data_IF_140353160384
#
_entry.id   IF_140353160384
#
_cell.length_a   1.000
_cell.length_b   1.000
_cell.length_c   1.000
_cell.angle_alpha   90.00
_cell.angle_beta   90.00
_cell.angle_gamma   90.00
#
_symmetry.space_group_name_H-M   'P 1'
#
loop_
_entity.id
_entity.type
_entity.pdbx_description
1 polymer ?
#
# COMPACT_ATOMS: atom_id res chain seq x y z
N UNK A 1 -17.33 17.54 -4.37
CA UNK A 1 -17.15 16.80 -4.06
C UNK A 1 -17.39 16.30 -2.71
N UNK A 2 -18.34 14.93 -3.25
CA UNK A 2 -19.22 14.72 -1.87
C UNK A 2 -18.19 13.77 -0.79
N UNK A 3 -18.08 14.12 0.77
CA UNK A 3 -17.19 12.99 1.28
C UNK A 3 -17.14 11.83 1.00
N UNK A 4 -16.00 11.13 1.08
CA UNK A 4 -15.70 9.71 0.95
C UNK A 4 -16.39 8.54 2.40
N UNK A 5 -17.14 7.57 2.28
CA UNK A 5 -18.03 7.23 3.02
C UNK A 5 -17.38 6.44 3.94
N UNK A 6 -17.17 5.35 5.42
CA UNK A 6 -16.30 4.35 5.71
C UNK A 6 -16.04 3.56 4.20
N UNK A 7 -17.85 3.04 4.26
CA UNK A 7 -17.30 1.94 3.64
C UNK A 7 -16.55 1.83 2.04
N UNK A 8 -17.01 3.26 1.40
CA UNK A 8 -15.85 3.71 0.25
C UNK A 8 -14.65 3.56 0.69
N UNK A 9 -14.51 4.21 2.05
CA UNK A 9 -12.78 3.83 2.95
C UNK A 9 -12.52 2.69 2.10
N UNK A 10 -12.90 1.65 3.23
CA UNK A 10 -12.86 0.24 3.20
C UNK A 10 -12.43 -0.52 2.40
N UNK A 11 -13.18 -0.12 1.48
CA UNK A 11 -12.96 -0.85 -0.01
C UNK A 11 -11.93 0.16 -0.83
N UNK A 12 -10.92 1.03 -0.48
CA UNK A 12 -9.84 1.60 -0.93
C UNK A 12 -8.89 1.53 -0.29
N UNK A 13 -8.84 0.69 1.34
CA UNK A 13 -8.24 0.52 2.16
C UNK A 13 -6.96 -0.35 1.97
N UNK A 14 -7.25 -1.73 1.27
CA UNK A 14 -6.45 -2.78 1.20
C UNK A 14 -5.25 -1.55 -0.47
N UNK A 15 -5.95 -1.08 -1.28
CA UNK A 15 -5.34 -0.58 -2.45
C UNK A 15 -4.61 0.71 -2.07
N UNK A 16 -4.77 1.66 -0.83
CA UNK A 16 -3.81 2.74 0.23
C UNK A 16 -2.55 1.45 0.36
N UNK A 17 -2.97 0.59 1.30
CA UNK A 17 -1.47 -0.24 1.92
C UNK A 17 -0.59 -0.88 1.02
N UNK A 18 -0.89 -1.30 -0.15
CA UNK A 18 -0.50 -1.86 -1.35
C UNK A 18 0.38 -1.05 -2.18
N UNK A 19 -0.06 0.21 -2.38
CA UNK A 19 0.50 1.56 -3.16
C UNK A 19 1.27 2.96 -2.42
N UNK A 20 0.97 2.56 -1.07
CA UNK A 20 1.80 3.74 0.01
C UNK A 20 3.15 3.07 -0.30
N UNK A 21 3.63 1.72 -1.09
CA UNK A 21 4.54 1.75 -1.42
C UNK A 21 5.25 2.51 -2.45
N UNK A 22 4.04 2.61 -3.53
CA UNK A 22 4.96 3.38 -4.89
C UNK A 22 4.46 5.00 -4.58
N UNK A 23 3.73 5.76 -3.66
CA UNK A 23 3.76 7.01 -3.19
C UNK A 23 2.60 7.72 -4.10
N UNK A 24 1.62 6.46 -4.77
CA UNK A 24 0.50 7.16 -5.51
C UNK A 24 -0.29 8.00 -4.47
N UNK A 25 -0.98 9.40 -4.40
CA UNK A 25 -2.10 9.62 -3.33
C UNK A 25 -3.45 9.28 -3.81
N UNK A 26 -3.73 8.52 -2.59
CA UNK A 26 -5.59 8.61 -2.64
C UNK A 26 -5.93 9.89 -1.58
N UNK A 27 -6.13 10.69 -2.28
CA UNK A 27 -6.14 11.90 -1.49
C UNK A 27 -7.32 11.87 -0.74
N UNK A 28 -8.59 11.49 -1.43
CA UNK A 28 -9.62 11.37 -0.62
C UNK A 28 -9.59 10.42 0.62
N UNK A 29 -9.25 9.49 0.71
CA UNK A 29 -8.87 8.62 1.50
C UNK A 29 -7.93 8.77 2.68
N UNK A 30 -7.01 9.24 2.51
CA UNK A 30 -5.92 10.26 3.47
C UNK A 30 -7.19 10.93 3.91
N UNK A 31 -7.81 12.14 3.06
CA UNK A 31 -8.92 13.34 3.64
C UNK A 31 -9.86 12.45 4.89
N UNK A 32 -10.75 11.19 4.61
CA UNK A 32 -10.94 10.32 5.13
C UNK A 32 -10.43 10.15 6.68
N UNK A 33 -9.47 9.55 6.91
CA UNK A 33 -8.31 8.99 7.66
C UNK A 33 -8.12 10.45 8.80
N UNK A 34 -7.94 11.40 8.44
CA UNK A 34 -8.06 12.53 9.15
C UNK A 34 -8.97 13.20 9.86
N UNK A 35 -10.29 12.46 9.36
CA UNK A 35 -11.68 12.56 10.62
C UNK A 35 -12.21 11.39 10.79
N UNK A 36 -11.50 10.79 10.69
CA UNK A 36 -11.92 9.33 11.01
C UNK A 36 -11.42 8.48 11.97
N UNK A 37 -11.71 8.65 13.30
CA UNK A 37 -10.59 7.56 14.09
C UNK A 37 -10.71 6.12 14.33
N UNK A 38 -11.95 5.23 13.62
CA UNK A 38 -12.13 4.38 13.32
C UNK A 38 -11.44 3.57 12.08
N UNK A 39 -11.43 4.36 11.26
CA UNK A 39 -10.23 4.35 10.04
C UNK A 39 -9.32 3.66 10.36
N UNK A 40 -8.50 5.33 11.30
CA UNK A 40 -7.21 4.93 11.88
C UNK A 40 -6.68 4.18 13.07
N UNK A 41 -8.05 3.54 13.62
CA UNK A 41 -7.35 2.32 14.15
C UNK A 41 -7.31 1.13 13.44
N UNK A 42 -7.98 0.79 12.09
CA UNK A 42 -7.84 -0.08 11.10
C UNK A 42 -6.62 -0.02 10.59
N UNK A 43 -6.16 1.36 10.11
CA UNK A 43 -4.52 1.31 9.64
C UNK A 43 -3.75 1.30 10.44
N UNK A 44 -4.14 1.66 11.84
CA UNK A 44 -2.66 1.52 13.03
C UNK A 44 -2.81 -0.50 13.13
N UNK A 45 -3.74 -0.78 13.31
CA UNK A 45 -3.62 -2.26 13.76
C UNK A 45 -2.90 -3.25 11.90
N UNK A 46 -3.35 -2.76 11.05
CA UNK A 46 -3.31 -3.21 9.62
C UNK A 46 -1.39 -3.16 10.06
N UNK A 47 -0.86 -1.62 10.00
CA UNK A 47 0.69 -1.58 10.46
C UNK A 47 1.36 -2.65 11.06
N UNK A 48 0.61 -2.94 12.13
CA UNK A 48 1.16 -3.48 13.29
C UNK A 48 1.24 -5.10 13.18
N UNK A 49 0.15 -5.40 12.41
CA UNK A 49 0.06 -6.53 11.84
C UNK A 49 1.01 -7.21 10.63
N UNK A 50 1.10 -5.90 10.23
CA UNK A 50 2.47 -6.15 8.74
C UNK A 50 3.79 -6.45 9.35
N UNK A 51 3.79 -5.39 10.45
CA UNK A 51 5.54 -5.21 11.21
C UNK A 51 5.46 -6.31 11.78
N UNK A 52 4.32 -7.28 12.35
CA UNK A 52 4.54 -8.26 13.20
C UNK A 52 5.14 -9.98 12.30
N UNK A 53 4.58 -9.57 11.56
CA UNK A 53 4.57 -10.89 10.36
C UNK A 53 6.32 -10.47 9.63
N UNK A 54 6.88 -9.26 9.47
CA UNK A 54 7.90 -9.13 9.06
C UNK A 54 8.86 -9.52 10.24
N UNK A 55 8.33 -9.18 11.16
CA UNK A 55 9.50 -9.33 12.53
C UNK A 55 9.91 -10.97 12.66
N UNK A 56 8.91 -11.94 11.75
CA UNK A 56 9.20 -13.52 12.16
C UNK A 56 9.40 -14.13 10.88
N UNK A 57 9.88 -13.17 9.75
CA UNK A 57 10.11 -13.83 8.53
C UNK A 57 11.91 -13.84 8.27
N UNK A 58 12.43 -14.54 7.81
CA UNK A 58 13.71 -14.70 8.08
C UNK A 58 14.24 -13.42 7.17
N UNK A 59 15.22 -12.88 7.35
CA UNK A 59 16.04 -11.24 6.51
C UNK A 59 16.64 -12.42 5.90
N UNK A 60 16.18 -12.34 4.37
CA UNK A 60 16.40 -12.96 3.37
C UNK A 60 16.56 -12.27 2.09
N UNK A 61 18.10 -11.81 1.57
CA UNK A 61 18.79 -10.72 0.63
C UNK A 61 17.81 -11.19 -0.47
N UNK A 62 17.47 -10.33 -1.29
CA UNK A 62 17.27 -10.04 -2.72
C UNK A 62 17.82 -10.81 -3.58
N UNK A 63 17.65 -11.95 -4.62
CA UNK A 63 19.34 -12.09 -5.13
C UNK A 63 19.06 -10.91 -6.37
N UNK A 64 20.39 -11.54 -6.01
CA UNK A 64 20.93 -9.69 -6.98
C UNK A 64 20.71 -9.50 -8.52
N UNK A 65 20.03 -10.78 -9.50
CA UNK A 65 19.93 -10.45 -10.30
C UNK A 65 17.69 -10.61 -10.57
N UNK A 66 17.49 -10.46 -9.15
CA UNK A 66 16.00 -10.59 -9.29
C UNK A 66 15.98 -9.14 -9.84
N UNK A 67 16.31 -8.48 -9.09
CA UNK A 67 15.58 -6.58 -9.11
C UNK A 67 15.89 -6.35 -10.52
N UNK A 68 16.96 -6.64 -11.47
CA UNK A 68 17.83 -6.24 -12.56
C UNK A 68 16.53 -7.17 -13.75
N UNK A 69 15.81 -8.17 -13.10
CA UNK A 69 14.48 -8.85 -13.95
C UNK A 69 13.72 -8.36 -14.21
N UNK A 70 13.17 -7.72 -12.84
CA UNK A 70 11.85 -6.72 -13.37
C UNK A 70 11.94 -5.58 -13.31
N UNK A 71 13.43 -5.02 -13.11
CA UNK A 71 13.22 -3.51 -14.15
C UNK A 71 13.09 -3.72 -15.09
N UNK A 72 13.68 -4.69 -15.80
CA UNK A 72 13.65 -4.94 -17.27
C UNK A 72 12.07 -5.31 -17.72
N UNK A 73 11.40 -6.22 -16.99
CA UNK A 73 10.62 -6.14 -16.96
C UNK A 73 9.35 -5.03 -17.20
N UNK A 74 9.68 -4.86 -16.07
CA UNK A 74 8.78 -3.00 -16.05
C UNK A 74 8.82 -2.13 -17.35
N UNK A 75 10.08 -1.97 -17.68
CA UNK A 75 10.65 -1.00 -18.73
C UNK A 75 9.70 -1.78 -20.27
N UNK A 76 9.86 -2.97 -20.34
CA UNK A 76 9.31 -3.61 -21.70
C UNK A 76 7.80 -3.11 -21.42
N UNK A 77 7.21 -3.62 -20.56
CA UNK A 77 5.54 -2.91 -20.42
C UNK A 77 5.23 -1.66 -20.48
N UNK A 78 5.83 -0.80 -20.26
CA UNK A 78 6.03 0.37 -20.50
C UNK A 78 6.26 1.16 -21.64
N UNK A 79 7.18 0.48 -22.71
CA UNK A 79 7.31 0.22 -23.62
C UNK A 79 6.44 0.08 -24.79
N UNK A 80 5.46 -1.07 -25.00
CA UNK A 80 4.38 -1.74 -25.50
C UNK A 80 3.06 -0.70 -25.10
N UNK A 81 3.23 0.11 -24.09
CA UNK A 81 1.75 0.92 -23.92
C UNK A 81 1.70 2.11 -24.39
#
# INVERSE_FOLDING_TARGET
MTPLTCEQAVKQFFAYLDRALSGEPLGDFETHLEACLSCCEKLAFSRDLDAFVKSRLPDADMPERLEARVREALARLSAEA
#
